data_IF_242464571888
#
_entry.id   IF_242464571888
#
_cell.length_a   1.000
_cell.length_b   1.000
_cell.length_c   1.000
_cell.angle_alpha   90.00
_cell.angle_beta   90.00
_cell.angle_gamma   90.00
#
_symmetry.space_group_name_H-M   'P 1'
#
loop_
_entity.id
_entity.type
_entity.pdbx_description
1 polymer ?
#
# COMPACT_ATOMS: atom_id res chain seq x y z
N UNK A 1 15.17 -1.53 18.52
CA UNK A 1 15.14 -2.55 17.73
C UNK A 1 13.60 -2.54 17.23
N UNK A 2 13.65 -2.21 16.18
CA UNK A 2 11.64 -2.58 15.54
C UNK A 2 11.55 -3.80 14.95
N UNK A 3 10.54 -4.50 15.77
CA UNK A 3 10.02 -5.41 15.81
C UNK A 3 8.58 -5.59 15.17
N UNK A 4 7.89 -6.54 14.25
CA UNK A 4 6.32 -7.46 14.22
C UNK A 4 6.22 -8.22 14.92
N UNK A 5 7.13 -9.37 14.62
CA UNK A 5 6.77 -10.35 15.65
C UNK A 5 6.47 -11.01 16.65
N UNK A 6 5.73 -11.28 17.63
CA UNK A 6 5.49 -11.07 19.06
C UNK A 6 6.35 -12.59 19.50
N UNK A 7 7.01 -13.61 19.12
CA UNK A 7 7.84 -14.51 19.57
C UNK A 7 8.95 -14.08 19.40
N UNK A 8 9.64 -13.08 18.54
CA UNK A 8 10.80 -12.47 18.57
C UNK A 8 11.11 -11.50 19.30
N UNK A 9 10.16 -10.81 19.82
CA UNK A 9 9.72 -9.68 20.96
C UNK A 9 10.03 -10.44 22.10
N UNK A 10 9.12 -11.85 22.67
CA UNK A 10 9.07 -12.55 23.69
C UNK A 10 11.25 -13.16 23.34
N UNK A 11 11.34 -13.57 22.55
CA UNK A 11 12.98 -14.05 22.67
C UNK A 11 13.76 -12.88 23.05
N UNK A 12 13.55 -11.68 22.78
CA UNK A 12 14.69 -10.38 22.46
C UNK A 12 14.43 -9.94 24.56
N UNK A 13 12.81 -9.62 24.80
CA UNK A 13 12.89 -9.31 26.17
C UNK A 13 13.69 -10.23 27.22
N UNK A 14 13.52 -11.57 26.64
CA UNK A 14 14.39 -12.39 27.63
C UNK A 14 15.68 -12.45 27.81
N UNK A 15 16.43 -12.65 26.85
CA UNK A 15 17.75 -12.04 26.61
C UNK A 15 19.09 -10.89 27.03
N UNK A 16 17.99 -10.19 26.15
CA UNK A 16 17.74 -8.39 26.39
C UNK A 16 17.20 -7.43 26.72
N UNK A 17 17.14 -7.81 28.36
CA UNK A 17 15.63 -7.28 28.79
C UNK A 17 15.66 -5.32 28.78
N UNK A 18 16.92 -4.79 29.12
CA UNK A 18 17.03 -3.50 28.54
C UNK A 18 16.85 -2.96 27.40
N UNK A 19 16.70 -3.36 26.31
CA UNK A 19 16.81 -3.06 24.55
C UNK A 19 15.09 -2.67 24.62
N UNK A 20 15.54 -1.16 23.83
CA UNK A 20 14.04 -0.94 23.86
C UNK A 20 13.69 -1.21 22.08
N UNK A 21 12.51 -1.85 22.58
CA UNK A 21 11.76 -2.41 21.19
C UNK A 21 10.24 -1.19 21.00
N UNK A 22 10.61 -1.00 19.73
CA UNK A 22 9.89 -0.09 18.68
C UNK A 22 8.61 -1.46 18.07
N UNK A 23 7.44 -0.96 17.84
CA UNK A 23 6.64 -1.81 17.11
C UNK A 23 6.80 -1.53 15.72
N UNK A 24 6.91 -2.17 14.68
CA UNK A 24 6.99 -2.09 13.17
C UNK A 24 5.79 -2.25 12.34
N UNK A 25 5.75 -0.96 11.38
CA UNK A 25 4.00 -0.77 10.67
C UNK A 25 3.14 -2.22 10.21
N UNK A 26 4.68 -2.97 10.01
CA UNK A 26 3.95 -4.46 9.52
C UNK A 26 3.08 -4.98 10.89
N UNK A 27 3.39 -4.91 12.30
CA UNK A 27 2.25 -5.12 12.80
C UNK A 27 0.47 -4.96 12.76
N UNK A 28 0.46 -4.35 11.76
CA UNK A 28 -0.98 -3.29 11.12
C UNK A 28 -1.39 -2.69 12.66
N UNK A 29 -0.88 -2.12 13.96
CA UNK A 29 -1.20 -1.45 14.79
C UNK A 29 -2.40 -0.19 14.22
N UNK A 30 -4.17 -0.56 14.20
CA UNK A 30 -4.66 0.57 13.95
C UNK A 30 -6.00 0.72 14.66
N UNK A 31 -5.62 0.57 15.78
CA UNK A 31 -6.61 1.20 17.42
C UNK A 31 -6.04 1.20 18.43
N UNK A 32 -6.24 2.30 19.45
CA UNK A 32 -5.70 1.75 20.74
C UNK A 32 -5.58 1.17 21.52
N UNK A 33 -6.69 0.10 21.30
CA UNK A 33 -6.71 -1.51 22.01
C UNK A 33 -5.20 -1.67 21.61
N UNK A 34 -4.85 -1.99 20.40
CA UNK A 34 -3.95 -2.80 20.28
C UNK A 34 -2.57 -1.67 20.76
N UNK A 35 -2.40 -0.70 20.60
CA UNK A 35 -1.26 -0.21 21.04
C UNK A 35 -1.04 0.03 22.45
N UNK A 36 -2.69 -0.06 22.97
CA UNK A 36 -1.84 -0.63 24.50
C UNK A 36 -2.04 -1.62 24.89
N UNK A 37 -2.41 -2.56 24.00
CA UNK A 37 -1.64 -4.06 24.23
C UNK A 37 -0.60 -4.33 23.95
N UNK A 38 0.62 -3.86 23.41
CA UNK A 38 2.13 -3.33 23.10
C UNK A 38 2.84 -2.96 23.89
N UNK A 39 1.95 -1.81 24.65
CA UNK A 39 2.62 -0.95 25.66
C UNK A 39 2.56 -1.97 26.49
N UNK A 40 1.88 -2.49 27.18
CA UNK A 40 1.51 -3.52 28.26
C UNK A 40 2.70 -4.56 28.35
N UNK A 41 2.88 -5.07 26.94
CA UNK A 41 3.78 -6.41 26.35
C UNK A 41 5.32 -5.10 26.36
N UNK A 42 5.45 -4.09 26.81
CA UNK A 42 6.71 -3.21 26.97
C UNK A 42 7.53 -2.56 26.40
N UNK A 43 6.49 -2.23 24.98
CA UNK A 43 7.24 -1.64 23.75
C UNK A 43 7.43 -0.08 23.99
N UNK A 44 7.89 0.11 23.47
CA UNK A 44 8.32 2.04 23.84
C UNK A 44 7.99 2.79 23.12
N UNK A 45 7.70 2.66 21.87
CA UNK A 45 7.26 2.93 20.48
C UNK A 45 6.90 2.35 20.15
N UNK A 46 5.44 3.24 19.16
CA UNK A 46 4.56 2.18 17.88
C UNK A 46 4.81 3.18 16.81
N UNK A 47 5.09 2.49 15.62
CA UNK A 47 4.67 2.82 14.43
C UNK A 47 3.47 2.66 14.02
N UNK A 48 2.84 3.65 13.51
CA UNK A 48 1.88 3.44 13.20
C UNK A 48 0.89 3.10 11.71
N UNK A 49 0.01 2.11 11.34
CA UNK A 49 -0.58 2.28 10.17
C UNK A 49 -0.55 3.36 9.70
N UNK A 50 -0.12 3.60 7.98
CA UNK A 50 0.10 4.42 7.50
C UNK A 50 -1.97 4.41 6.83
N UNK A 51 -2.93 3.82 7.13
CA UNK A 51 -3.98 3.39 6.78
C UNK A 51 -5.40 4.25 7.49
N UNK A 52 -4.59 4.67 8.86
CA UNK A 52 -4.85 5.12 10.15
C UNK A 52 -5.45 6.98 9.49
N UNK A 53 -6.53 7.61 9.69
CA UNK A 53 -7.29 8.77 9.53
C UNK A 53 -6.18 9.77 10.74
N UNK A 54 -5.94 11.09 10.54
CA UNK A 54 -5.92 11.87 12.04
C UNK A 54 -6.87 11.71 12.85
N UNK A 55 -7.61 11.71 12.97
CA UNK A 55 -8.78 11.75 14.23
C UNK A 55 -8.36 10.37 15.11
N UNK A 56 -8.32 8.90 14.07
CA UNK A 56 -8.07 7.96 14.96
C UNK A 56 -6.23 7.93 15.66
N UNK A 57 -5.74 8.70 14.57
CA UNK A 57 -4.18 8.88 15.28
C UNK A 57 -3.92 9.81 17.19
N UNK A 58 -5.05 10.61 16.98
CA UNK A 58 -5.64 11.74 17.48
C UNK A 58 -6.51 10.77 19.06
N UNK A 59 -7.42 9.44 18.75
CA UNK A 59 -7.77 9.10 19.32
C UNK A 59 -6.90 8.00 20.15
N UNK A 60 -5.79 7.22 19.85
CA UNK A 60 -4.38 6.40 20.41
C UNK A 60 -3.68 7.60 20.59
N UNK A 61 -3.68 8.42 20.59
CA UNK A 61 -2.70 9.52 21.33
C UNK A 61 -3.26 10.00 22.90
N UNK A 62 -4.97 10.09 22.30
CA UNK A 62 -5.31 10.68 24.02
C UNK A 62 -5.50 9.18 24.86
N UNK A 63 -5.99 7.96 24.46
CA UNK A 63 -6.57 6.88 24.96
C UNK A 63 -4.94 6.20 25.40
N UNK A 64 -3.77 6.18 24.88
CA UNK A 64 -2.33 5.88 25.45
C UNK A 64 -1.42 6.98 25.39
N UNK A 65 -1.47 7.35 26.49
CA UNK A 65 -0.62 8.77 26.17
C UNK A 65 1.25 8.85 26.53
N UNK A 66 1.60 7.45 27.12
CA UNK A 66 2.55 6.93 27.47
C UNK A 66 3.35 6.23 26.29
N UNK A 67 2.78 6.21 25.04
CA UNK A 67 3.21 5.40 24.21
C UNK A 67 4.18 6.74 23.42
N UNK A 68 5.53 6.31 22.74
CA UNK A 68 5.73 7.04 21.46
C UNK A 68 5.19 6.86 20.13
N UNK A 69 4.83 7.49 19.60
CA UNK A 69 4.02 7.63 18.21
C UNK A 69 5.07 7.92 17.06
N UNK A 70 5.17 7.12 16.43
CA UNK A 70 5.89 7.71 14.79
C UNK A 70 4.87 7.31 13.73
N UNK A 71 4.86 8.30 13.01
CA UNK A 71 3.96 8.28 11.72
C UNK A 71 5.02 8.33 10.29
N UNK A 72 4.73 7.96 9.33
CA UNK A 72 5.14 8.56 8.16
C UNK A 72 4.59 9.49 7.26
N UNK A 73 4.93 10.59 6.87
CA UNK A 73 4.83 11.75 6.81
C UNK A 73 4.37 11.48 4.77
N UNK A 74 6.17 10.54 4.33
CA UNK A 74 5.69 10.87 2.76
C UNK A 74 6.33 9.01 2.47
N UNK A 75 5.93 8.64 1.42
CA UNK A 75 6.35 7.51 0.52
C UNK A 75 5.60 6.97 0.34
N UNK A 76 5.62 5.09 -0.80
CA UNK A 76 4.85 4.51 -0.72
C UNK A 76 3.91 3.60 -0.24
N UNK A 77 2.77 4.88 -0.59
CA UNK A 77 1.28 4.03 0.45
C UNK A 77 0.80 2.83 -0.48
N UNK A 78 0.42 1.29 0.13
CA UNK A 78 0.22 0.27 0.08
C UNK A 78 -1.33 0.60 -0.40
N UNK A 79 -2.02 -0.35 -1.74
CA UNK A 79 -3.33 -0.41 -1.71
C UNK A 79 -3.81 -1.30 -0.63
N UNK A 80 -3.10 -2.52 -0.64
CA UNK A 80 -3.50 -3.83 0.44
C UNK A 80 -3.09 -3.27 2.01
N UNK A 81 -3.50 -3.79 2.82
CA UNK A 81 -2.75 -3.92 3.76
C UNK A 81 -1.23 -3.87 4.08
N UNK A 82 -0.56 -2.49 4.68
CA UNK A 82 1.04 -2.97 4.41
C UNK A 82 1.30 -4.22 5.43
N UNK A 83 2.10 -5.14 4.50
CA UNK A 83 2.64 -6.06 5.49
C UNK A 83 2.14 -7.60 4.62
N UNK A 84 0.80 -7.53 4.07
CA UNK A 84 0.21 -8.15 3.94
C UNK A 84 -0.59 -7.92 1.96
N UNK A 85 0.27 -7.82 1.17
CA UNK A 85 -0.02 -7.83 0.00
C UNK A 85 0.05 -9.46 -0.43
N UNK A 86 -0.98 -9.91 -1.26
CA UNK A 86 -1.34 -10.95 -1.88
C UNK A 86 -0.41 -11.14 -3.30
N UNK A 87 -0.33 -9.91 -4.29
CA UNK A 87 -0.32 -9.81 -5.12
C UNK A 87 0.97 -9.75 -5.16
N UNK A 88 2.11 -9.40 -4.55
CA UNK A 88 3.28 -9.24 -4.13
C UNK A 88 3.66 -11.14 -3.93
N UNK A 89 3.24 -11.10 -2.98
CA UNK A 89 3.57 -12.70 -2.31
C UNK A 89 3.00 -13.99 -3.18
N UNK A 90 1.50 -13.70 -4.36
CA UNK A 90 1.04 -14.64 -4.91
C UNK A 90 2.12 -14.56 -6.52
N UNK A 91 2.30 -13.15 -7.06
CA UNK A 91 2.78 -12.91 -8.37
C UNK A 91 4.04 -13.39 -8.83
N UNK A 92 4.59 -12.41 -7.31
CA UNK A 92 6.45 -12.30 -7.74
C UNK A 92 7.27 -13.08 -6.52
N UNK A 93 6.47 -14.03 -6.03
CA UNK A 93 7.03 -14.89 -4.80
C UNK A 93 7.94 -14.07 -3.45
N UNK A 94 7.05 -12.80 -3.76
CA UNK A 94 7.99 -12.07 -2.64
C UNK A 94 7.19 -11.30 -1.30
N UNK A 95 7.81 -11.62 -0.14
CA UNK A 95 7.08 -11.69 0.88
C UNK A 95 6.90 -10.11 1.12
N UNK A 96 5.57 -9.38 1.61
CA UNK A 96 5.38 -8.00 1.23
C UNK A 96 5.69 -7.77 2.87
N UNK A 97 5.92 -8.78 4.04
CA UNK A 97 6.58 -8.22 5.66
C UNK A 97 8.26 -7.98 5.44
N UNK A 98 8.69 -8.44 4.54
CA UNK A 98 10.32 -8.27 4.04
C UNK A 98 10.61 -7.13 3.69
N UNK A 99 9.70 -6.41 3.48
CA UNK A 99 10.16 -4.68 2.51
C UNK A 99 10.33 -5.18 1.11
N UNK A 100 10.07 -6.33 0.48
CA UNK A 100 10.49 -6.72 -0.97
C UNK A 100 9.77 -6.32 -2.07
N UNK A 101 8.64 -5.62 -1.54
CA UNK A 101 7.70 -5.04 -2.30
C UNK A 101 7.90 -4.48 -3.57
N UNK A 102 7.49 -5.47 -4.80
CA UNK A 102 7.69 -4.93 -6.04
C UNK A 102 6.83 -3.64 -7.38
N UNK A 103 6.34 -3.21 -6.51
CA UNK A 103 4.84 -2.16 -6.51
C UNK A 103 3.98 -3.25 -7.70
N UNK A 104 3.85 -4.59 -7.82
CA UNK A 104 2.79 -5.01 -9.14
C UNK A 104 1.35 -4.13 -8.87
N UNK A 105 0.85 -3.59 -8.03
CA UNK A 105 -0.06 -3.08 -8.18
C UNK A 105 0.20 -1.83 -8.89
N UNK A 106 1.41 -1.30 -9.77
CA UNK A 106 1.85 -0.47 -10.28
C UNK A 106 2.48 -0.73 -11.66
N UNK A 107 2.19 -1.74 -11.85
CA UNK A 107 2.85 -2.24 -13.46
C UNK A 107 1.54 -1.82 -14.46
N UNK A 108 1.98 -1.76 -15.53
CA UNK A 108 1.46 -2.00 -16.83
C UNK A 108 0.36 -2.87 -16.77
N UNK A 109 -0.70 -3.15 -17.19
CA UNK A 109 -1.81 -3.91 -17.58
C UNK A 109 -2.30 -4.04 -18.71
N UNK A 110 -2.37 -4.99 -19.60
CA UNK A 110 -2.63 -4.37 -21.28
C UNK A 110 -3.49 -5.32 -21.14
N UNK A 111 -5.25 -4.84 -21.34
CA UNK A 111 -6.26 -5.90 -21.80
C UNK A 111 -6.25 -6.41 -23.03
N UNK A 112 -6.63 -7.62 -23.16
CA UNK A 112 -7.15 -8.21 -24.90
C UNK A 112 -7.84 -9.06 -24.05
N UNK A 113 -8.46 -9.13 -24.85
CA UNK A 113 -10.18 -10.87 -25.65
C UNK A 113 -8.85 -11.94 -25.40
N UNK A 114 -9.35 -12.36 -24.47
CA UNK A 114 -9.73 -14.34 -24.87
C UNK A 114 -11.12 -14.75 -25.22
N UNK A 115 -10.69 -16.09 -25.17
CA UNK A 115 -11.72 -17.63 -25.64
C UNK A 115 -11.44 -18.44 -24.46
N UNK A 116 -12.42 -19.40 -24.27
CA UNK A 116 -12.38 -20.41 -23.60
C UNK A 116 -11.49 -22.08 -24.62
N UNK A 117 -10.80 -22.48 -24.18
CA UNK A 117 -10.69 -23.83 -25.15
C UNK A 117 -11.50 -25.02 -24.74
N UNK A 118 -11.05 -26.01 -25.55
CA UNK A 118 -11.96 -27.40 -25.08
C UNK A 118 -11.92 -28.17 -23.89
N UNK A 119 -10.74 -27.42 -23.14
CA UNK A 119 -10.68 -28.04 -21.82
C UNK A 119 -10.89 -26.93 -20.58
N UNK A 120 -11.59 -25.44 -20.82
CA UNK A 120 -12.04 -24.33 -20.13
C UNK A 120 -10.92 -23.79 -19.80
N UNK A 121 -9.36 -23.36 -20.23
CA UNK A 121 -9.11 -22.61 -19.91
C UNK A 121 -9.34 -21.87 -20.61
N UNK A 122 -8.80 -20.27 -19.82
CA UNK A 122 -8.76 -19.31 -20.75
C UNK A 122 -7.55 -18.79 -21.93
N UNK A 123 -7.68 -19.05 -22.69
CA UNK A 123 -6.32 -18.49 -24.00
C UNK A 123 -6.72 -17.06 -24.53
N UNK A 124 -5.49 -16.76 -25.02
CA UNK A 124 -5.36 -15.67 -25.58
C UNK A 124 -6.57 -15.71 -27.35
N UNK A 125 -7.46 -14.80 -27.61
CA UNK A 125 -8.33 -14.85 -28.69
C UNK A 125 -6.86 -14.92 -29.84
N UNK A 126 -6.20 -15.59 -30.55
CA UNK A 126 -5.37 -15.26 -31.18
C UNK A 126 -5.98 -15.57 -32.70
N UNK A 127 -6.83 -15.07 -33.34
CA UNK A 127 -6.84 -15.13 -34.75
C UNK A 127 -5.87 -14.86 -35.57
N UNK A 128 -5.28 -15.36 -36.35
CA UNK A 128 -4.68 -15.36 -37.33
C UNK A 128 -4.75 -14.14 -38.20
N UNK A 129 -4.26 -12.96 -37.57
CA UNK A 129 -4.20 -11.53 -38.64
C UNK A 129 -3.00 -11.80 -39.88
N UNK A 130 -4.02 -12.04 -41.07
CA UNK A 130 -2.62 -11.78 -42.05
C UNK A 130 -1.78 -10.80 -41.92
N UNK A 131 -0.79 -10.86 -41.98
CA UNK A 131 0.32 -9.80 -41.66
C UNK A 131 0.50 -8.74 -42.90
N UNK A 132 -0.46 -7.75 -42.55
CA UNK A 132 0.12 -6.09 -43.55
C UNK A 132 1.52 -5.96 -42.41
N UNK A 133 2.89 -5.90 -42.97
CA UNK A 133 3.74 -4.92 -41.96
C UNK A 133 3.36 -3.48 -42.36
N UNK A 134 2.94 -2.89 -41.52
CA UNK A 134 2.45 -1.71 -40.73
C UNK A 134 3.60 -1.29 -39.90
N UNK A 135 4.29 0.07 -40.19
CA UNK A 135 5.04 0.17 -39.46
C UNK A 135 4.50 0.98 -37.96
N UNK A 136 4.51 0.61 -36.76
CA UNK A 136 4.32 0.70 -35.85
C UNK A 136 4.39 2.08 -35.52
N UNK A 137 3.53 3.22 -34.95
CA UNK A 137 3.13 4.46 -34.79
C UNK A 137 3.22 4.50 -33.30
N UNK A 138 3.61 4.15 -32.96
CA UNK A 138 4.37 4.02 -31.43
C UNK A 138 5.12 5.49 -31.26
N UNK A 139 4.68 6.48 -30.79
CA UNK A 139 4.83 7.78 -30.70
C UNK A 139 4.33 8.50 -31.94
N UNK A 140 3.38 8.12 -32.97
CA UNK A 140 3.02 8.98 -33.86
C UNK A 140 1.57 9.27 -33.41
N UNK A 141 1.42 10.78 -33.08
CA UNK A 141 -0.02 11.24 -32.70
C UNK A 141 0.80 12.43 -31.31
N UNK A 142 0.27 13.18 -30.96
CA UNK A 142 0.19 14.03 -29.80
C UNK A 142 -0.28 12.79 -28.94
N UNK A 143 0.32 12.41 -27.49
CA UNK A 143 -0.67 12.34 -26.03
C UNK A 143 -1.57 13.29 -25.97
N UNK A 144 -2.84 12.56 -25.30
CA UNK A 144 -4.01 13.55 -24.90
C UNK A 144 -4.14 13.91 -23.96
N UNK A 145 -3.82 15.57 -23.35
CA UNK A 145 -4.26 16.02 -22.28
C UNK A 145 -5.63 15.59 -21.96
N UNK A 146 -6.22 15.47 -22.45
CA UNK A 146 -7.86 15.06 -21.63
C UNK A 146 -7.88 13.93 -20.37
N UNK A 147 -8.56 14.41 -19.58
CA UNK A 147 -8.86 13.76 -18.46
C UNK A 147 -9.43 12.60 -18.48
N UNK A 148 -9.68 11.44 -18.27
CA UNK A 148 -10.85 10.29 -18.23
C UNK A 148 -11.36 10.35 -17.12
N UNK A 149 -12.61 9.52 -16.96
CA UNK A 149 -13.25 9.41 -15.73
C UNK A 149 -13.97 8.34 -16.08
N UNK A 150 -13.55 7.07 -15.15
CA UNK A 150 -14.49 5.78 -15.27
C UNK A 150 -15.40 5.76 -14.18
N UNK A 151 -16.66 5.15 -14.02
CA UNK A 151 -17.52 4.93 -13.91
C UNK A 151 -17.99 3.78 -13.70
N UNK A 152 -18.02 2.56 -12.00
CA UNK A 152 -18.36 1.48 -11.86
C UNK A 152 -19.76 1.35 -11.52
N UNK A 153 -19.92 -0.37 -12.65
CA UNK A 153 -21.00 -0.11 -13.20
C UNK A 153 -22.35 -0.16 -11.08
N UNK A 154 -21.77 -0.49 -10.35
CA UNK A 154 -22.67 -0.97 -9.10
C UNK A 154 -22.51 0.60 -8.32
N UNK A 155 -21.67 1.54 -8.47
CA UNK A 155 -21.64 3.10 -8.22
C UNK A 155 -21.54 3.63 -9.19
N UNK A 156 -23.08 3.87 -9.37
CA UNK A 156 -23.23 5.08 -10.12
C UNK A 156 -23.40 6.33 -9.64
N UNK A 157 -22.57 7.51 -10.44
CA UNK A 157 -22.06 8.74 -9.51
C UNK A 157 -20.35 9.04 -8.80
N UNK A 158 -20.30 7.58 -9.13
CA UNK A 158 -18.94 7.27 -7.92
C UNK A 158 -17.62 7.76 -9.35
N UNK A 159 -17.20 8.65 -9.82
CA UNK A 159 -16.15 8.34 -10.87
C UNK A 159 -14.42 8.67 -10.54
N UNK A 160 -14.02 7.82 -10.55
CA UNK A 160 -12.45 7.60 -10.51
C UNK A 160 -11.67 8.04 -12.06
N UNK A 161 -10.59 8.46 -11.48
CA UNK A 161 -9.65 9.00 -12.21
C UNK A 161 -8.69 8.41 -13.25
N UNK A 162 -8.58 8.13 -14.26
CA UNK A 162 -7.90 7.56 -15.01
C UNK A 162 -7.10 8.32 -15.40
N UNK A 163 -5.73 7.99 -15.48
CA UNK A 163 -4.60 8.73 -16.10
C UNK A 163 -3.78 7.96 -17.75
N UNK A 164 -3.41 8.25 -18.65
CA UNK A 164 -3.11 7.69 -19.81
C UNK A 164 -1.99 8.47 -20.51
N UNK A 165 -0.65 7.89 -20.40
CA UNK A 165 0.55 8.46 -20.92
C UNK A 165 1.31 7.77 -22.14
N UNK A 166 2.47 7.81 -22.60
CA UNK A 166 3.27 7.11 -23.36
C UNK A 166 3.77 6.07 -22.77
N UNK A 167 2.78 5.39 -21.82
CA UNK A 167 3.16 4.06 -20.90
C UNK A 167 1.82 3.35 -21.32
N UNK A 168 0.75 3.90 -21.05
CA UNK A 168 -0.41 3.37 -21.07
C UNK A 168 -1.80 3.57 -19.92
N UNK A 169 -2.53 3.16 -19.67
CA UNK A 169 -3.92 3.58 -18.72
C UNK A 169 -3.45 2.91 -17.09
N UNK A 170 -3.60 3.97 -16.67
CA UNK A 170 -3.63 3.49 -14.86
C UNK A 170 -4.73 3.69 -14.03
N UNK A 171 -5.35 2.79 -13.88
CA UNK A 171 -6.73 2.56 -12.88
C UNK A 171 -6.67 2.62 -12.25
N UNK A 172 -5.44 2.47 -11.04
CA UNK A 172 -5.28 1.52 -9.84
C UNK A 172 -4.07 1.62 -8.93
N UNK A 173 -3.67 3.57 -9.34
CA UNK A 173 -2.62 3.96 -8.81
C UNK A 173 -2.95 4.48 -7.66
N UNK A 174 -2.31 3.56 -6.11
CA UNK A 174 -2.07 4.02 -4.85
C UNK A 174 -1.21 5.30 -5.03
N UNK A 175 -1.56 6.27 -4.90
CA UNK A 175 -0.89 7.86 -5.16
C UNK A 175 -0.08 7.53 -3.82
N UNK A 176 1.23 8.03 -3.68
CA UNK A 176 2.33 7.97 -2.33
C UNK A 176 1.52 8.99 -1.47
N UNK A 177 1.92 8.51 0.04
CA UNK A 177 1.20 9.10 0.97
C UNK A 177 2.44 10.92 0.71
N UNK A 178 1.55 11.38 1.53
CA UNK A 178 1.61 13.05 0.63
C UNK A 178 0.89 13.80 2.15
N UNK A 179 1.61 14.00 3.36
CA UNK A 179 0.72 13.88 4.37
C UNK A 179 1.59 15.09 5.08
N UNK A 180 2.35 15.70 4.40
CA UNK A 180 3.87 16.77 4.65
C UNK A 180 2.85 18.55 5.31
N UNK A 181 1.65 18.68 4.26
CA UNK A 181 0.59 19.31 4.82
C UNK A 181 0.17 19.31 6.23
N UNK A 182 -0.33 17.61 6.86
CA UNK A 182 -0.12 17.38 8.10
C UNK A 182 0.76 17.71 9.07
N UNK A 183 2.08 17.85 8.93
CA UNK A 183 2.77 18.32 10.11
C UNK A 183 2.65 19.05 11.01
N UNK A 184 2.25 19.74 10.65
CA UNK A 184 1.78 20.82 12.55
C UNK A 184 1.32 20.32 13.14
N UNK A 185 0.21 20.00 12.41
CA UNK A 185 -1.39 19.29 13.03
C UNK A 185 -0.52 17.43 14.05
N UNK A 186 -0.10 17.23 13.36
CA UNK A 186 0.51 15.89 14.00
C UNK A 186 1.71 16.33 15.34
N UNK A 187 2.40 17.12 14.66
CA UNK A 187 3.72 18.11 15.94
C UNK A 187 2.78 18.49 16.87
N UNK A 188 1.27 19.05 16.76
CA UNK A 188 0.84 19.27 17.62
C UNK A 188 -0.21 18.49 18.81
N UNK A 189 -0.55 17.38 17.98
CA UNK A 189 -0.79 16.11 18.92
C UNK A 189 0.18 15.33 19.63
N UNK A 190 1.82 16.06 19.30
CA UNK A 190 2.31 15.30 20.20
C UNK A 190 2.65 13.82 19.38
N UNK A 191 2.56 13.66 18.60
CA UNK A 191 3.51 12.52 17.35
C UNK A 191 5.01 12.54 17.54
N UNK A 192 5.53 11.42 18.09
CA UNK A 192 6.92 11.94 18.72
C UNK A 192 7.97 12.10 17.20
N UNK A 193 8.22 11.42 16.22
CA UNK A 193 8.55 11.19 15.15
C UNK A 193 7.65 11.17 13.67
N UNK A 194 8.03 11.26 12.54
CA UNK A 194 7.33 11.95 11.87
C UNK A 194 8.69 11.59 9.96
#
# INVERSE_FOLDING_TARGET
LIMSDPGLIMLVREHFPEMPIHLSVQANAVNWATVKFWQQMGLTRVILSRELSLEEIEEIRNQVPDMEIEIFVHGALCMAYSGRCLLSGYINKRDPNQGTCTNACRWEYNVQEGKEDDVGNIVHKYEPIPVQNVEPTLGIGAPTDKVFMIEEAQRPGEYMTAFEDEHGTYIMNSKDLRAIAHVERLTKMGVHSL
#
